data_IF_259834888471
#
_entry.id   IF_259834888471
#
_cell.length_a   1.000
_cell.length_b   1.000
_cell.length_c   1.000
_cell.angle_alpha   90.00
_cell.angle_beta   90.00
_cell.angle_gamma   90.00
#
_symmetry.space_group_name_H-M   'P 1'
#
loop_
_entity.id
_entity.type
_entity.pdbx_description
1 polymer ?
#
# COMPACT_ATOMS: atom_id res chain seq x y z
N UNK A 1 -9.25 27.39 -9.76
CA UNK A 1 -7.96 27.56 -10.11
C UNK A 1 -7.53 25.57 -9.63
N UNK A 2 -7.46 24.96 -10.56
CA UNK A 2 -6.67 23.48 -10.44
C UNK A 2 -5.57 23.74 -9.18
N UNK A 3 -5.69 22.61 -8.04
CA UNK A 3 -5.16 22.94 -7.11
C UNK A 3 -4.83 21.27 -6.98
N UNK A 4 -3.19 21.53 -8.03
CA UNK A 4 -3.02 20.10 -7.89
C UNK A 4 -1.84 19.97 -7.00
N UNK A 5 -1.45 20.51 -6.33
CA UNK A 5 -0.07 20.51 -5.56
C UNK A 5 -0.41 19.33 -4.45
N UNK A 6 -1.35 18.60 -4.13
CA UNK A 6 -1.68 17.64 -2.82
C UNK A 6 -1.53 16.16 -3.57
N UNK A 7 -1.80 16.31 -4.94
CA UNK A 7 -1.95 15.25 -5.57
C UNK A 7 -0.48 14.86 -6.16
N UNK A 8 0.50 16.08 -7.08
CA UNK A 8 1.82 16.31 -7.13
C UNK A 8 2.80 15.23 -5.72
N UNK A 9 2.65 16.31 -4.45
CA UNK A 9 2.50 15.61 -3.31
C UNK A 9 2.73 14.03 -3.30
N UNK A 10 1.29 13.71 -3.41
CA UNK A 10 1.13 12.52 -3.30
C UNK A 10 1.69 11.44 -4.07
N UNK A 11 2.08 12.29 -5.57
CA UNK A 11 2.38 10.75 -6.54
C UNK A 11 4.31 10.99 -6.17
N UNK A 12 4.43 11.82 -6.11
CA UNK A 12 6.19 12.07 -5.51
C UNK A 12 6.33 10.94 -4.42
N UNK A 13 5.11 10.94 -3.40
CA UNK A 13 4.97 10.15 -2.65
C UNK A 13 5.29 8.91 -3.05
N UNK A 14 4.38 8.44 -4.09
CA UNK A 14 4.49 7.13 -4.39
C UNK A 14 5.47 6.65 -5.12
N UNK A 15 6.16 7.35 -6.20
CA UNK A 15 7.96 6.85 -6.73
C UNK A 15 8.60 7.51 -5.42
N UNK A 16 8.81 7.97 -4.75
CA UNK A 16 9.37 7.72 -3.35
C UNK A 16 9.94 6.02 -2.85
N UNK A 17 8.14 6.09 -2.46
CA UNK A 17 7.89 4.96 -1.95
C UNK A 17 7.95 3.40 -2.57
N UNK A 18 8.15 3.41 -3.97
CA UNK A 18 8.38 2.39 -5.21
C UNK A 18 10.08 2.31 -5.18
N UNK A 19 10.70 3.67 -5.20
CA UNK A 19 12.19 3.56 -5.04
C UNK A 19 12.86 3.27 -4.12
N UNK A 20 12.43 3.52 -3.08
CA UNK A 20 12.51 3.10 -1.62
C UNK A 20 12.36 1.74 -1.30
N UNK A 21 11.53 1.23 -1.77
CA UNK A 21 10.90 -0.92 -1.41
C UNK A 21 12.46 -0.84 -2.16
N UNK A 22 12.83 -0.57 -3.62
CA UNK A 22 13.54 -1.18 -5.34
C UNK A 22 15.57 -1.24 -3.84
N UNK A 23 14.95 -0.19 -3.34
CA UNK A 23 16.66 0.23 -2.86
C UNK A 23 16.25 -0.93 -1.40
N UNK A 24 15.44 -0.75 -0.50
CA UNK A 24 15.64 -1.84 0.58
C UNK A 24 15.59 -3.26 0.26
N UNK A 25 14.69 -3.65 -1.09
CA UNK A 25 15.04 -4.95 -1.26
C UNK A 25 16.54 -5.37 -1.58
N UNK A 26 16.69 -4.79 -2.83
CA UNK A 26 18.28 -4.80 -2.97
C UNK A 26 19.38 -4.76 -2.17
N UNK A 27 19.39 -3.69 -1.04
CA UNK A 27 19.82 -4.01 0.52
C UNK A 27 20.45 -4.93 1.19
N UNK A 28 18.86 -5.14 1.27
CA UNK A 28 18.49 -6.42 2.35
C UNK A 28 18.90 -7.77 1.35
N UNK A 29 18.74 -8.00 0.48
CA UNK A 29 19.38 -9.39 -0.43
C UNK A 29 20.75 -9.34 -0.54
N UNK A 30 21.53 -7.73 -0.68
CA UNK A 30 22.92 -7.41 -0.50
C UNK A 30 23.40 -7.90 0.84
N UNK A 31 22.93 -7.57 1.81
CA UNK A 31 22.98 -7.53 3.41
C UNK A 31 22.96 -8.72 3.68
N UNK A 32 22.13 -9.96 3.41
CA UNK A 32 22.03 -11.28 3.08
C UNK A 32 22.89 -11.78 2.66
N UNK A 33 23.30 -12.14 1.17
CA UNK A 33 23.97 -12.76 0.29
C UNK A 33 25.33 -13.18 1.06
N UNK A 34 25.47 -14.42 0.63
CA UNK A 34 27.11 -14.88 0.99
C UNK A 34 27.22 -14.95 2.71
N UNK A 35 26.25 -14.59 2.99
CA UNK A 35 26.28 -14.28 4.84
C UNK A 35 25.44 -15.77 5.48
N UNK A 36 26.15 -16.35 6.17
CA UNK A 36 25.34 -17.33 6.99
C UNK A 36 24.27 -16.67 7.96
N UNK A 37 22.89 -17.64 8.51
CA UNK A 37 22.06 -17.04 9.06
C UNK A 37 22.42 -16.32 10.12
N UNK A 38 21.61 -15.48 10.65
CA UNK A 38 22.33 -14.58 11.35
C UNK A 38 23.62 -13.59 11.75
N UNK A 39 23.60 -13.56 10.44
CA UNK A 39 25.08 -12.76 10.16
C UNK A 39 24.56 -12.05 8.85
N UNK A 40 25.31 -11.08 8.95
CA UNK A 40 24.81 -9.59 8.00
C UNK A 40 25.74 -9.02 7.82
N UNK A 41 26.01 -8.29 6.13
CA UNK A 41 26.83 -7.12 6.22
C UNK A 41 26.19 -5.65 6.40
N UNK A 42 26.66 -5.42 7.70
CA UNK A 42 26.33 -4.36 8.46
C UNK A 42 26.10 -2.93 7.94
N UNK A 43 27.26 -2.33 6.46
CA UNK A 43 26.80 -1.44 5.96
C UNK A 43 25.65 -1.48 5.28
N UNK A 44 25.37 -2.54 4.22
CA UNK A 44 24.11 -2.88 3.39
C UNK A 44 22.77 -3.11 4.13
N UNK A 45 22.79 -3.60 5.75
CA UNK A 45 21.78 -3.59 6.35
C UNK A 45 21.19 -2.32 6.79
N UNK A 46 21.79 -1.41 6.97
CA UNK A 46 21.96 0.24 7.38
C UNK A 46 20.79 0.54 6.47
N UNK A 47 21.97 0.55 5.30
CA UNK A 47 20.92 1.34 3.87
C UNK A 47 19.53 0.48 3.63
N UNK A 48 19.16 -0.84 3.94
CA UNK A 48 18.04 -1.77 3.66
C UNK A 48 17.35 -1.21 4.63
N UNK A 49 17.39 -0.49 6.19
CA UNK A 49 16.62 -0.06 7.12
C UNK A 49 16.12 1.03 6.70
N UNK A 50 17.49 1.93 6.58
CA UNK A 50 16.81 3.31 6.21
C UNK A 50 15.99 3.44 4.72
N UNK A 51 16.07 2.85 3.70
CA UNK A 51 15.19 2.45 2.83
C UNK A 51 14.15 2.22 2.97
N UNK A 52 14.02 1.09 4.05
CA UNK A 52 12.41 0.52 4.34
C UNK A 52 12.41 1.85 4.96
N UNK A 53 12.32 2.38 6.00
CA UNK A 53 12.03 3.69 6.98
C UNK A 53 11.52 4.74 5.87
N UNK A 54 12.22 5.11 4.71
CA UNK A 54 11.68 6.04 4.16
C UNK A 54 10.73 5.54 3.32
N UNK A 55 10.23 3.96 2.65
CA UNK A 55 8.96 3.73 2.41
C UNK A 55 8.24 4.04 2.90
N UNK A 56 8.48 3.62 4.47
CA UNK A 56 7.21 3.59 5.44
C UNK A 56 7.08 4.88 5.28
N UNK A 57 7.23 5.96 5.28
CA UNK A 57 7.34 7.97 5.49
C UNK A 57 6.21 8.03 4.58
N UNK A 58 7.48 7.70 2.97
CA UNK A 58 6.33 7.79 1.68
C UNK A 58 4.87 7.43 1.97
N UNK A 59 4.79 6.13 2.27
CA UNK A 59 3.39 5.41 2.07
C UNK A 59 2.62 6.43 3.15
N UNK A 60 3.06 6.57 4.24
CA UNK A 60 2.07 7.20 5.16
C UNK A 60 1.78 9.14 4.54
N UNK A 61 2.78 9.68 4.05
CA UNK A 61 2.64 10.78 3.47
C UNK A 61 1.52 10.54 2.05
N UNK A 62 1.51 9.54 1.63
CA UNK A 62 0.67 9.13 0.05
C UNK A 62 -1.12 8.92 0.78
N UNK A 63 -1.21 8.41 1.93
CA UNK A 63 -1.88 8.27 2.59
C UNK A 63 -3.08 9.61 3.14
N UNK A 64 -2.02 10.50 3.56
CA UNK A 64 -2.36 11.61 4.21
C UNK A 64 -2.99 12.47 3.03
N UNK A 65 -2.17 12.51 1.86
CA UNK A 65 -2.52 13.13 0.45
C UNK A 65 -3.78 12.61 0.24
N UNK A 66 -4.23 11.50 -0.10
CA UNK A 66 -5.24 10.62 -0.72
C UNK A 66 -6.48 11.17 0.64
N UNK A 67 -6.33 10.97 1.78
CA UNK A 67 -7.02 11.53 2.64
C UNK A 67 -7.83 13.07 2.29
N UNK A 68 -6.69 14.00 2.45
CA UNK A 68 -7.20 15.40 2.33
C UNK A 68 -7.73 15.35 0.94
N UNK A 69 -7.75 15.21 0.07
CA UNK A 69 -8.12 15.08 -1.11
C UNK A 69 -9.78 14.94 -1.27
N UNK A 70 -10.18 13.59 -0.04
CA UNK A 70 -11.39 12.67 -0.53
C UNK A 70 -12.44 13.77 0.85
N UNK A 71 -11.62 14.50 2.15
CA UNK A 71 -12.02 15.35 2.93
C UNK A 71 -11.77 16.30 2.52
N UNK A 72 -11.56 16.90 1.70
CA UNK A 72 -11.57 18.39 0.95
C UNK A 72 -12.28 18.42 -0.24
N UNK A 73 -13.02 17.37 -0.59
CA UNK A 73 -14.25 17.15 -1.81
C UNK A 73 -13.76 18.01 -3.04
N UNK A 74 -12.05 17.18 -3.34
CA UNK A 74 -11.12 17.82 -4.41
C UNK A 74 -11.66 17.09 -5.37
N UNK A 75 -12.45 17.35 -6.31
CA UNK A 75 -13.24 16.73 -7.38
C UNK A 75 -12.31 16.95 -8.54
N UNK A 76 -11.46 17.58 -8.66
CA UNK A 76 -10.34 18.08 -9.88
C UNK A 76 -9.42 16.57 -9.75
N UNK A 77 -9.81 15.33 -9.08
CA UNK A 77 -9.02 14.46 -8.55
C UNK A 77 -10.24 13.34 -9.21
N UNK A 78 -9.79 12.44 -10.15
CA UNK A 78 -10.59 11.32 -10.83
C UNK A 78 -10.74 10.75 -9.22
N UNK A 79 -10.42 10.05 -8.34
CA UNK A 79 -10.77 9.34 -7.12
C UNK A 79 -11.25 9.88 -6.28
N UNK A 80 -11.60 11.52 -5.73
CA UNK A 80 -12.24 11.65 -5.02
C UNK A 80 -13.43 12.07 -6.00
N UNK A 81 -13.73 12.32 -7.08
CA UNK A 81 -15.08 12.36 -7.72
C UNK A 81 -15.65 11.03 -7.93
N UNK A 82 -15.27 10.07 -8.53
CA UNK A 82 -15.59 8.12 -8.26
C UNK A 82 -16.27 8.36 -7.08
N UNK A 83 -15.35 7.93 -5.94
CA UNK A 83 -15.91 7.50 -4.74
C UNK A 83 -16.72 8.25 -3.29
N UNK A 84 -16.49 9.80 -3.42
CA UNK A 84 -17.17 10.64 -2.64
C UNK A 84 -18.36 11.89 -3.11
N UNK A 85 -18.94 12.40 -2.67
CA UNK A 85 -19.99 13.24 -2.34
C UNK A 85 -19.91 14.25 -1.56
N UNK A 86 -20.71 15.14 -1.87
CA UNK A 86 -20.99 16.68 -0.66
C UNK A 86 -22.16 15.92 0.58
N UNK A 87 -22.94 14.73 -0.09
CA UNK A 87 -24.02 14.42 0.94
C UNK A 87 -23.70 13.27 1.36
N UNK A 88 -22.41 12.69 1.26
CA UNK A 88 -21.87 11.25 1.95
C UNK A 88 -21.44 11.79 3.58
N UNK A 89 -22.15 11.24 4.73
CA UNK A 89 -21.63 11.56 6.05
C UNK A 89 -20.21 11.10 6.00
N UNK A 90 -20.09 12.06 7.13
CA UNK A 90 -18.68 11.79 7.21
C UNK A 90 -17.27 10.40 7.54
N UNK A 91 -18.26 9.63 8.58
CA UNK A 91 -17.98 8.57 8.65
C UNK A 91 -17.71 7.51 8.21
N UNK A 92 -18.67 7.85 6.16
CA UNK A 92 -18.28 7.03 5.62
C UNK A 92 -17.34 7.52 4.56
N UNK A 93 -16.44 8.54 4.61
CA UNK A 93 -15.59 8.73 4.46
C UNK A 93 -14.33 8.64 4.10
N UNK A 94 -13.89 7.56 5.02
CA UNK A 94 -12.99 6.42 5.18
C UNK A 94 -13.15 5.34 4.92
N UNK A 95 -14.42 4.87 4.44
CA UNK A 95 -14.53 4.01 3.08
C UNK A 95 -14.51 4.35 1.89
N UNK A 96 -14.35 5.35 1.32
CA UNK A 96 -13.81 6.46 0.18
C UNK A 96 -12.68 5.49 0.22
N UNK A 97 -11.92 5.39 1.18
CA UNK A 97 -10.18 5.36 1.15
C UNK A 97 -9.99 4.16 0.42
N UNK A 98 -10.50 3.25 0.69
CA UNK A 98 -10.63 1.67 0.62
C UNK A 98 -11.34 1.14 -0.52
N UNK A 99 -12.58 1.89 -0.68
CA UNK A 99 -13.23 0.96 -1.82
C UNK A 99 -12.74 0.92 -3.00
N UNK A 100 -11.87 2.22 -3.13
CA UNK A 100 -11.14 2.10 -4.89
C UNK A 100 -10.02 1.12 -4.96
N UNK A 101 -9.95 0.69 -6.24
CA UNK A 101 -8.64 -0.31 -6.01
C UNK A 101 -7.09 0.18 -5.38
N UNK A 102 -6.93 0.94 -5.92
CA UNK A 102 -5.43 2.34 -5.49
C UNK A 102 -5.42 2.50 -3.95
N UNK A 103 -6.73 2.65 -3.56
CA UNK A 103 -6.71 2.99 -1.78
C UNK A 103 -6.78 1.52 -1.07
N UNK A 104 -7.56 0.07 -2.04
CA UNK A 104 -6.76 -0.65 -1.30
C UNK A 104 -5.90 -1.43 -0.92
N UNK A 105 -5.13 -1.52 -2.48
CA UNK A 105 -3.47 -1.22 -2.23
C UNK A 105 -2.47 -0.65 -1.38
N UNK A 106 -3.20 0.93 -0.95
CA UNK A 106 -2.07 1.71 -0.14
C UNK A 106 -2.81 1.29 1.07
N UNK A 107 -3.62 0.54 1.34
CA UNK A 107 -4.41 -0.19 2.93
C UNK A 107 -3.31 -1.26 2.93
N UNK A 108 -3.25 -1.90 1.80
CA UNK A 108 -2.55 -3.47 1.79
C UNK A 108 -0.61 -2.55 2.69
N UNK A 109 -0.17 -1.88 1.81
CA UNK A 109 1.20 -1.41 1.60
C UNK A 109 1.10 -1.11 3.16
N UNK A 110 0.41 -0.23 3.77
CA UNK A 110 0.27 0.21 4.97
C UNK A 110 0.35 -1.32 6.18
N UNK A 111 -0.46 -2.03 5.98
CA UNK A 111 -0.14 -3.09 7.09
C UNK A 111 1.36 -3.71 6.52
N UNK A 112 1.64 -3.70 5.37
CA UNK A 112 3.00 -4.54 5.08
C UNK A 112 4.12 -3.52 5.69
N UNK A 113 4.37 -2.07 5.63
CA UNK A 113 4.94 -1.34 6.41
C UNK A 113 4.97 -1.48 8.19
N UNK A 114 3.57 -1.58 8.81
CA UNK A 114 3.47 -2.03 10.27
C UNK A 114 4.15 -3.15 10.58
N UNK A 115 3.89 -4.21 9.85
CA UNK A 115 4.21 -5.74 10.10
C UNK A 115 5.82 -5.74 9.79
N UNK A 116 6.54 -4.95 8.69
CA UNK A 116 7.87 -5.16 8.42
C UNK A 116 8.80 -4.43 9.76
N UNK A 117 8.10 -3.25 10.10
CA UNK A 117 8.61 -2.14 11.40
C UNK A 117 8.83 -3.29 12.17
N UNK A 118 7.81 -4.06 12.69
CA UNK A 118 7.61 -5.37 13.94
C UNK A 118 9.25 -6.22 13.31
N UNK A 119 9.17 -6.93 12.44
CA UNK A 119 9.59 -7.80 11.98
C UNK A 119 11.40 -7.32 12.39
N UNK A 120 11.69 -6.10 11.36
CA UNK A 120 12.86 -5.43 11.62
C UNK A 120 13.14 -5.00 13.38
N UNK A 121 12.46 -4.69 14.18
CA UNK A 121 12.39 -4.38 15.72
C UNK A 121 13.06 -5.59 16.74
N UNK A 122 12.19 -6.85 16.04
CA UNK A 122 11.81 -8.18 17.13
C UNK A 122 12.87 -9.30 16.57
N UNK A 123 13.22 -9.51 14.94
CA UNK A 123 13.67 -10.55 14.53
C UNK A 123 15.04 -10.71 13.78
N UNK A 124 15.92 -10.47 14.75
CA UNK A 124 17.46 -10.02 13.93
C UNK A 124 17.78 -10.95 13.49
N UNK A 125 17.87 -11.99 13.65
CA UNK A 125 18.42 -13.63 12.86
C UNK A 125 17.74 -13.78 11.91
N UNK A 126 16.23 -13.71 11.18
CA UNK A 126 16.32 -13.90 9.62
C UNK A 126 15.80 -12.46 9.26
N UNK A 127 16.35 -11.27 9.72
CA UNK A 127 15.56 -10.00 9.26
C UNK A 127 15.96 -9.41 8.07
N UNK A 128 17.52 -9.61 7.16
CA UNK A 128 18.09 -9.55 6.15
C UNK A 128 17.54 -10.60 5.47
N UNK A 129 17.42 -11.76 5.24
CA UNK A 129 16.67 -12.44 4.09
C UNK A 129 15.20 -12.46 4.12
N UNK A 130 14.40 -12.25 5.13
CA UNK A 130 13.11 -11.91 5.17
C UNK A 130 12.39 -10.85 4.98
N UNK A 131 13.60 -9.75 5.17
CA UNK A 131 13.32 -8.23 4.63
C UNK A 131 13.67 -8.12 3.13
N UNK A 132 14.69 -8.90 2.45
CA UNK A 132 14.65 -8.86 1.40
C UNK A 132 13.62 -9.20 0.06
N UNK A 133 12.73 -10.44 0.86
CA UNK A 133 11.69 -11.04 0.06
C UNK A 133 10.31 -9.93 0.09
N UNK A 134 10.44 -9.26 1.39
CA UNK A 134 9.00 -8.53 2.08
C UNK A 134 9.24 -7.42 1.50
N UNK A 135 10.35 -6.71 1.28
CA UNK A 135 10.59 -5.26 0.39
C UNK A 135 10.26 -5.64 -1.00
N UNK A 136 10.68 -6.42 -1.39
CA UNK A 136 10.50 -7.32 -2.94
C UNK A 136 8.81 -7.07 -3.57
N UNK A 137 8.49 -7.74 -2.52
CA UNK A 137 6.70 -7.37 -2.46
C UNK A 137 6.34 -6.11 -2.23
N UNK A 138 6.48 -5.24 -1.26
CA UNK A 138 6.46 -3.91 -1.48
C UNK A 138 7.12 -3.08 -2.59
N UNK A 139 8.02 -3.82 -3.21
CA UNK A 139 8.38 -2.93 -4.63
C UNK A 139 7.12 -3.11 -6.19
N UNK A 140 6.35 -4.78 -5.50
CA UNK A 140 5.29 -5.20 -6.50
C UNK A 140 4.04 -4.39 -6.08
N UNK A 141 4.33 -4.01 -4.72
CA UNK A 141 2.58 -3.83 -4.35
C UNK A 141 2.50 -2.27 -4.92
N UNK A 142 3.67 -1.41 -4.99
CA UNK A 142 3.86 -0.15 -4.89
C UNK A 142 3.60 0.53 -6.61
N UNK A 143 4.20 -0.86 -7.30
CA UNK A 143 3.96 -0.48 -8.73
C UNK A 143 2.96 -0.38 -9.25
N UNK A 144 1.98 -1.31 -8.80
CA UNK A 144 0.34 -1.28 -9.33
C UNK A 144 -0.47 -0.11 -9.05
N UNK A 145 0.15 1.15 -7.87
CA UNK A 145 -0.25 2.03 -7.57
C UNK A 145 0.43 3.36 -8.27
N UNK A 146 1.46 3.11 -8.92
CA UNK A 146 2.70 3.65 -10.01
C UNK A 146 2.34 5.01 -10.48
N UNK A 147 1.04 4.29 -11.62
CA UNK A 147 0.44 5.29 -12.58
C UNK A 147 1.41 5.76 -13.44
N UNK A 148 2.51 5.22 -13.91
CA UNK A 148 3.66 5.92 -14.94
C UNK A 148 3.43 5.18 -16.42
N UNK A 149 3.14 5.85 -17.00
CA UNK A 149 3.21 5.71 -18.56
C UNK A 149 4.35 5.59 -19.73
N UNK A 150 5.34 4.42 -20.09
CA UNK A 150 7.01 4.43 -20.40
C UNK A 150 6.75 3.62 -21.95
N UNK A 151 6.94 4.43 -22.91
CA UNK A 151 6.87 3.28 -24.08
C UNK A 151 5.43 2.78 -24.35
N UNK A 152 4.61 3.65 -24.03
CA UNK A 152 2.97 3.04 -24.66
C UNK A 152 2.59 1.68 -23.70
N UNK A 153 3.16 1.91 -22.53
CA UNK A 153 2.93 0.26 -21.63
C UNK A 153 2.84 1.43 -20.09
N UNK A 154 1.87 0.99 -19.50
CA UNK A 154 0.88 1.53 -18.23
C UNK A 154 1.35 1.14 -17.30
N UNK A 155 2.45 1.26 -16.37
CA UNK A 155 2.16 0.91 -15.00
C UNK A 155 1.55 1.08 -13.80
N UNK A 156 0.52 0.43 -13.29
CA UNK A 156 -0.03 0.66 -12.43
C UNK A 156 -1.38 1.42 -12.62
N UNK A 157 -2.02 2.54 -11.51
CA UNK A 157 -2.98 3.10 -11.51
C UNK A 157 -2.79 4.29 -10.58
N UNK A 158 -2.51 5.40 -10.49
CA UNK A 158 -1.99 6.35 -9.87
C UNK A 158 -3.66 6.71 -9.25
N UNK A 159 -3.39 7.05 -7.67
CA UNK A 159 -5.02 7.47 -7.07
C UNK A 159 -4.87 8.87 -7.39
N UNK A 160 -4.01 9.51 -7.71
CA UNK A 160 -3.86 10.85 -8.18
C UNK A 160 -3.93 11.57 -9.18
N UNK A 161 -4.33 10.94 -10.20
CA UNK A 161 -4.97 11.27 -11.50
C UNK A 161 -6.10 12.34 -11.70
N UNK A 162 -5.82 13.45 -12.29
CA UNK A 162 -6.86 14.07 -12.38
C UNK A 162 -7.88 13.73 -13.13
N UNK A 163 -9.22 14.17 -13.15
CA UNK A 163 -10.38 13.75 -13.96
C UNK A 163 -10.39 14.07 -15.00
N UNK A 164 -9.53 15.40 -15.56
CA UNK A 164 -9.88 15.78 -17.14
C UNK A 164 -8.28 14.75 -17.66
N UNK A 165 -7.62 13.89 -17.08
CA UNK A 165 -6.50 13.52 -17.36
C UNK A 165 -7.28 11.76 -17.66
N UNK A 166 -7.80 11.47 -17.25
CA UNK A 166 -8.57 10.54 -17.01
C UNK A 166 -10.01 10.32 -18.15
N UNK A 167 -10.93 11.38 -18.22
CA UNK A 167 -11.99 11.39 -19.10
C UNK A 167 -11.85 12.40 -20.20
N UNK A 168 -10.50 12.08 -20.92
CA UNK A 168 -10.08 12.57 -21.86
C UNK A 168 -11.19 13.09 -22.91
N UNK A 169 -11.97 12.27 -23.53
CA UNK A 169 -13.11 12.76 -24.54
C UNK A 169 -13.80 13.23 -23.93
N UNK A 170 -14.72 13.42 -22.89
CA UNK A 170 -15.64 14.54 -22.32
C UNK A 170 -15.32 15.54 -23.21
N UNK A 171 -17.00 16.31 -23.66
CA UNK A 171 -16.81 17.70 -24.46
C UNK A 171 -16.46 18.77 -23.51
N UNK A 172 -16.73 18.47 -22.20
CA UNK A 172 -16.85 19.30 -21.01
C UNK A 172 -15.16 19.78 -20.96
N UNK A 173 -14.16 19.19 -20.84
CA UNK A 173 -12.61 19.44 -21.35
C UNK A 173 -11.71 20.09 -22.54
N UNK A 174 -12.69 19.77 -23.46
CA UNK A 174 -11.76 20.37 -24.62
C UNK A 174 -13.11 21.62 -24.99
N UNK A 175 -13.91 22.06 -24.44
CA UNK A 175 -14.29 23.54 -23.92
C UNK A 175 -13.85 24.54 -22.65
N UNK A 176 -13.94 23.93 -21.36
CA UNK A 176 -13.36 24.10 -20.41
C UNK A 176 -12.16 23.23 -19.91
N UNK A 177 -10.65 22.92 -19.79
CA UNK A 177 -9.80 21.99 -19.66
C UNK A 177 -9.99 22.38 -18.01
N UNK A 178 -10.05 23.52 -17.07
CA UNK A 178 -10.06 23.29 -15.78
C UNK A 178 -11.57 23.26 -15.07
N UNK A 179 -12.65 22.52 -15.76
CA UNK A 179 -14.26 22.45 -15.07
C UNK A 179 -13.58 21.50 -14.14
N UNK A 180 -14.19 21.42 -13.12
CA UNK A 180 -14.11 21.15 -11.64
C UNK A 180 -16.12 20.72 -11.75
N UNK A 181 -16.20 19.37 -11.36
CA UNK A 181 -17.17 18.84 -10.86
C UNK A 181 -17.98 19.61 -9.37
N UNK A 182 -19.21 20.45 -9.07
CA UNK A 182 -19.80 20.78 -8.25
C UNK A 182 -20.08 19.49 -6.93
N UNK A 183 -19.89 18.89 -7.25
CA UNK A 183 -20.25 16.72 -6.63
C UNK A 183 -19.41 16.02 -7.23
N UNK A 184 -18.98 14.97 -6.22
CA UNK A 184 -18.82 13.67 -7.28
C UNK A 184 -20.03 12.23 -7.16
N UNK A 185 -19.82 11.47 -7.29
CA UNK A 185 -20.28 10.34 -8.05
C UNK A 185 -20.97 9.48 -6.80
N UNK A 186 -20.45 9.69 -5.30
CA UNK A 186 -20.55 9.44 -4.16
C UNK A 186 -20.56 7.81 -3.79
N UNK A 187 -20.27 7.23 -2.70
CA UNK A 187 -19.68 5.89 -2.55
C UNK A 187 -21.47 4.99 -3.01
N UNK A 188 -20.59 3.80 -3.14
CA UNK A 188 -21.89 3.04 -3.55
C UNK A 188 -22.65 2.83 -2.67
N UNK A 189 -23.84 2.84 -2.59
CA UNK A 189 -25.30 2.89 -1.13
C UNK A 189 -24.89 1.60 -0.70
N UNK A 190 -24.14 0.53 -1.42
CA UNK A 190 -24.00 -0.95 -0.62
C UNK A 190 -22.95 -0.94 0.44
N UNK A 191 -22.24 0.13 0.15
CA UNK A 191 -20.76 0.25 0.96
C UNK A 191 -21.17 1.46 1.51
N UNK A 192 -22.61 2.27 2.06
CA UNK A 192 -22.72 3.11 3.25
C UNK A 192 -23.02 2.23 4.34
N UNK A 193 -22.38 1.18 5.04
CA UNK A 193 -22.79 0.53 6.56
C UNK A 193 -21.59 0.44 7.52
N UNK A 194 -21.87 0.40 8.46
CA UNK A 194 -20.83 0.37 9.62
C UNK A 194 -19.55 -0.77 9.21
N UNK A 195 -20.17 -2.49 8.44
CA UNK A 195 -19.13 -3.19 8.15
C UNK A 195 -18.16 -2.74 7.29
N UNK A 196 -18.69 -1.63 6.43
CA UNK A 196 -17.24 -1.47 5.26
C UNK A 196 -16.42 -0.67 5.50
N UNK A 197 -16.59 -0.09 7.13
CA UNK A 197 -16.10 0.87 8.02
C UNK A 197 -14.79 0.45 8.60
N UNK A 198 -15.18 -1.14 9.10
CA UNK A 198 -14.36 -1.95 9.72
C UNK A 198 -14.07 -2.96 9.50
N UNK A 199 -14.55 -3.58 8.55
CA UNK A 199 -13.75 -5.04 7.42
C UNK A 199 -13.02 -5.24 7.01
N UNK A 200 -13.04 -3.91 5.68
CA UNK A 200 -11.36 -3.75 5.01
C UNK A 200 -9.92 -3.60 5.71
N UNK A 201 -10.15 -2.64 6.70
CA UNK A 201 -8.43 -2.90 7.39
C UNK A 201 -8.71 -4.05 8.14
N UNK A 202 -9.22 -5.02 8.36
CA UNK A 202 -9.25 -6.07 9.38
C UNK A 202 -9.15 -6.94 8.30
N UNK A 203 -9.70 -7.19 7.12
CA UNK A 203 -9.32 -8.51 5.99
C UNK A 203 -8.04 -8.13 5.56
N UNK A 204 -7.57 -6.96 4.97
CA UNK A 204 -6.03 -6.72 4.72
C UNK A 204 -5.13 -6.22 5.44
N UNK A 205 -5.48 -6.84 7.06
CA UNK A 205 -4.56 -7.39 7.70
C UNK A 205 -4.26 -8.64 7.77
N UNK A 206 -5.07 -9.33 7.54
CA UNK A 206 -4.97 -10.80 7.45
C UNK A 206 -4.44 -11.40 6.25
N UNK A 207 -4.48 -10.55 5.23
CA UNK A 207 -3.83 -10.53 4.07
C UNK A 207 -2.18 -10.18 3.98
N UNK A 208 -2.37 -9.35 4.74
CA UNK A 208 -0.30 -8.54 4.90
C UNK A 208 -0.30 -9.39 5.66
N UNK A 209 -0.60 -10.37 7.21
CA UNK A 209 -0.47 -11.38 7.77
C UNK A 209 0.19 -12.48 7.09
N UNK A 210 -0.22 -13.11 5.79
CA UNK A 210 -0.10 -14.30 5.45
C UNK A 210 1.08 -14.24 4.74
N UNK A 211 1.57 -12.94 4.18
CA UNK A 211 2.91 -12.29 3.40
C UNK A 211 4.03 -13.15 4.37
N UNK A 212 3.81 -12.68 6.00
CA UNK A 212 5.20 -13.36 6.88
C UNK A 212 5.49 -14.29 6.49
N UNK A 213 4.61 -15.74 6.94
CA UNK A 213 4.97 -17.10 6.69
C UNK A 213 5.75 -17.40 5.42
N UNK A 214 5.04 -16.68 4.32
CA UNK A 214 5.53 -17.09 2.86
C UNK A 214 7.15 -16.30 3.02
N UNK A 215 7.70 -15.06 3.38
CA UNK A 215 8.78 -14.90 3.40
C UNK A 215 9.68 -15.63 4.23
N UNK A 216 9.37 -16.11 5.25
CA UNK A 216 10.19 -17.18 6.00
C UNK A 216 10.57 -18.14 5.44
N UNK A 217 9.66 -18.90 4.84
CA UNK A 217 9.58 -19.68 4.01
C UNK A 217 10.17 -20.01 2.99
N UNK A 218 10.81 -18.75 2.43
CA UNK A 218 11.56 -18.00 1.59
C UNK A 218 13.02 -18.03 1.94
N UNK A 219 12.87 -17.49 3.10
CA UNK A 219 14.26 -16.87 3.74
C UNK A 219 15.01 -18.45 3.64
N UNK A 220 14.23 -19.56 4.50
CA UNK A 220 14.20 -20.64 5.25
C UNK A 220 15.61 -21.62 3.86
N UNK A 221 14.26 -21.13 2.53
CA UNK A 221 15.13 -22.20 1.54
C UNK A 221 16.09 -21.50 0.97
N UNK A 222 16.04 -20.31 0.63
CA UNK A 222 17.57 -19.64 0.80
C UNK A 222 18.43 -19.65 1.93
N UNK A 223 18.53 -19.99 3.45
CA UNK A 223 19.52 -20.15 3.47
C UNK A 223 19.63 -21.67 4.15
N UNK A 224 19.21 -22.57 3.16
CA UNK A 224 19.26 -23.87 3.47
C UNK A 224 18.85 -24.19 4.62
N UNK A 225 18.11 -23.53 5.64
CA UNK A 225 17.60 -23.58 7.14
C UNK A 225 16.06 -24.37 7.21
N UNK A 226 15.72 -25.53 6.72
CA UNK A 226 14.76 -25.92 6.47
C UNK A 226 13.44 -26.23 7.55
N UNK A 227 14.24 -26.39 8.74
CA UNK A 227 13.05 -26.39 9.91
C UNK A 227 13.20 -25.25 10.64
N UNK A 228 14.27 -24.20 10.60
CA UNK A 228 14.11 -23.32 11.58
C UNK A 228 13.44 -22.26 11.85
N UNK A 229 12.84 -21.86 10.60
CA UNK A 229 11.87 -21.01 10.19
C UNK A 229 10.51 -21.58 10.21
N UNK A 230 10.35 -22.41 10.52
CA UNK A 230 9.07 -22.64 11.12
C UNK A 230 8.34 -22.21 12.28
N UNK A 231 9.14 -22.28 13.06
CA UNK A 231 8.92 -22.23 14.54
C UNK A 231 8.19 -20.68 14.29
N UNK A 232 8.93 -19.12 13.82
CA UNK A 232 8.59 -18.03 13.99
C UNK A 232 7.49 -17.65 12.60
N UNK A 233 7.18 -18.48 11.82
CA UNK A 233 6.65 -18.38 10.64
C UNK A 233 4.93 -19.10 11.34
N UNK A 234 5.33 -19.99 12.18
CA UNK A 234 3.70 -20.68 12.82
C UNK A 234 3.22 -19.63 13.75
N UNK A 235 4.12 -18.75 14.48
CA UNK A 235 3.23 -17.65 15.42
C UNK A 235 2.90 -16.84 14.26
N UNK A 236 2.97 -15.98 13.70
CA UNK A 236 2.71 -15.54 12.42
C UNK A 236 1.59 -15.99 11.89
N UNK A 237 1.54 -17.59 11.08
CA UNK A 237 0.42 -18.16 10.96
C UNK A 237 -0.98 -18.18 11.50
N UNK A 238 -1.00 -18.44 12.81
CA UNK A 238 -1.91 -18.10 13.76
C UNK A 238 -2.62 -16.89 14.10
N UNK A 239 -1.55 -16.61 14.05
CA UNK A 239 -2.27 -14.49 14.42
C UNK A 239 -3.38 -14.57 12.92
N UNK A 240 -1.77 -14.71 11.93
CA UNK A 240 -2.73 -14.39 10.48
C UNK A 240 -4.15 -15.33 10.03
N UNK A 241 -4.22 -15.98 10.24
CA UNK A 241 -5.41 -17.42 10.31
C UNK A 241 -6.78 -16.64 11.30
N UNK A 242 -6.19 -16.19 12.42
CA UNK A 242 -7.71 -15.74 13.51
C UNK A 242 -7.82 -14.26 13.11
N UNK A 243 -6.84 -13.61 12.42
CA UNK A 243 -7.26 -11.93 12.00
C UNK A 243 -7.90 -12.43 10.72
N UNK A 244 -7.57 -12.84 9.83
CA UNK A 244 -7.99 -13.32 8.35
C UNK A 244 -9.45 -13.67 8.18
N UNK A 245 -9.20 -14.91 9.51
CA UNK A 245 -11.01 -15.59 9.83
C UNK A 245 -11.92 -14.49 10.53
N UNK A 246 -11.52 -13.72 11.51
CA UNK A 246 -12.42 -12.61 11.39
C UNK A 246 -12.72 -11.48 10.41
N UNK A 247 -12.15 -11.16 9.44
CA UNK A 247 -11.67 -10.64 8.44
C UNK A 247 -13.15 -11.04 7.42
N UNK A 248 -13.04 -12.28 7.10
CA UNK A 248 -13.93 -13.32 6.42
C UNK A 248 -14.99 -13.28 6.99
N UNK A 249 -15.15 -13.37 7.85
CA UNK A 249 -16.60 -13.70 9.15
C UNK A 249 -17.19 -11.89 8.74
N UNK A 250 -16.32 -11.15 9.24
CA UNK A 250 -17.05 -9.79 8.65
C UNK A 250 -17.44 -9.36 7.56
N UNK A 251 -17.04 -10.21 6.65
CA UNK A 251 -17.51 -9.99 5.06
C UNK A 251 -18.46 -10.57 4.60
N UNK A 252 -18.71 -11.57 5.70
CA UNK A 252 -19.88 -12.85 4.97
C UNK A 252 -21.37 -12.07 5.67
N UNK A 253 -21.02 -11.57 6.89
CA UNK A 253 -22.05 -11.19 7.56
C UNK A 253 -22.87 -9.68 6.48
N UNK A 254 -21.78 -8.72 6.31
CA UNK A 254 -22.04 -7.64 5.34
C UNK A 254 -22.93 -8.35 4.06
#
# INVERSE_FOLDING_TARGET
MLNTFIGDAGHLGVIVAFVAATVAAYSYYMAARNQPLGQSDASWLRIGRGAFLVHGAAVVAVIACLFGIIHGHRYEYYYAWSHSSNHLPVYYMISCFWEGQEGSFLLWIFWHVVLGLIIMRWNKVWEAPVMAVFAGVQLFLTSMILGVVAGGLKIGSSPFILLRDFLTDLPVFKLNPDFIPKDGTGLNALLQNYWMVIHPPTLFLGFALTLVPFVFAVAGLWKGEFSKWVKPALRWSLVGGLVLGVGVMMGAYW
#
